data_IF_063159172442
#
_entry.id   IF_063159172442
#
_cell.length_a   1.000
_cell.length_b   1.000
_cell.length_c   1.000
_cell.angle_alpha   90.00
_cell.angle_beta   90.00
_cell.angle_gamma   90.00
#
_symmetry.space_group_name_H-M   'P 1'
#
loop_
_entity.id
_entity.type
_entity.pdbx_description
1 polymer ?
#
# COMPACT_ATOMS: atom_id res chain seq x y z
N UNK A 1 33.51 2.93 -36.92
CA UNK A 1 32.71 2.58 -37.14
C UNK A 1 31.90 1.81 -35.62
N UNK A 2 31.26 2.58 -35.44
CA UNK A 2 31.30 2.26 -33.53
C UNK A 2 29.91 1.32 -33.44
N UNK A 3 30.45 -0.09 -32.59
CA UNK A 3 29.30 -0.92 -32.35
C UNK A 3 28.29 -0.18 -31.75
N UNK A 4 27.49 -1.46 -32.54
CA UNK A 4 25.63 -0.46 -31.59
C UNK A 4 25.31 -1.48 -30.36
N UNK A 5 26.39 -1.55 -29.17
CA UNK A 5 26.15 -1.25 -27.71
C UNK A 5 25.31 -0.79 -26.98
N UNK A 6 24.60 0.17 -27.87
CA UNK A 6 24.28 1.39 -26.81
C UNK A 6 23.18 1.51 -27.65
N UNK A 7 21.94 1.04 -27.61
CA UNK A 7 20.51 2.09 -28.33
C UNK A 7 19.80 0.83 -27.14
N UNK A 8 19.25 0.79 -25.87
CA UNK A 8 18.54 0.37 -25.28
C UNK A 8 18.13 1.34 -23.78
N UNK A 9 18.51 2.82 -24.33
CA UNK A 9 18.38 3.90 -23.16
C UNK A 9 16.62 3.37 -22.64
N UNK A 10 16.70 3.09 -20.80
CA UNK A 10 15.61 3.44 -19.75
C UNK A 10 14.10 3.55 -20.96
N UNK A 11 13.39 1.82 -20.87
CA UNK A 11 12.32 1.50 -20.76
C UNK A 11 12.36 1.46 -18.92
N UNK A 12 12.16 2.03 -18.42
CA UNK A 12 11.88 2.08 -17.27
C UNK A 12 10.64 1.42 -17.47
N UNK A 13 9.88 0.16 -17.22
CA UNK A 13 9.15 -0.89 -17.50
C UNK A 13 8.05 -0.16 -16.53
N UNK A 14 7.90 0.77 -16.13
CA UNK A 14 6.57 1.40 -15.44
C UNK A 14 5.39 0.36 -15.31
N UNK A 15 5.71 0.31 -14.19
CA UNK A 15 4.28 -0.33 -13.61
C UNK A 15 3.25 -1.48 -14.24
N UNK A 16 3.59 -2.65 -14.57
CA UNK A 16 2.67 -3.53 -15.84
C UNK A 16 1.55 -3.82 -14.99
N UNK A 17 0.02 -3.08 -14.57
CA UNK A 17 -0.94 -3.67 -13.76
C UNK A 17 -1.90 -4.35 -14.54
N UNK A 18 -2.14 -5.21 -14.12
CA UNK A 18 -3.05 -6.40 -15.23
C UNK A 18 -4.38 -6.41 -14.55
N UNK A 19 -4.79 -5.78 -13.68
CA UNK A 19 -5.96 -6.12 -12.54
C UNK A 19 -6.01 -4.79 -11.81
N UNK A 20 -7.40 -4.68 -11.40
CA UNK A 20 -7.53 -4.00 -10.11
C UNK A 20 -7.46 -4.13 -9.43
N UNK A 21 -6.80 -5.47 -9.09
CA UNK A 21 -6.26 -6.25 -7.75
C UNK A 21 -5.20 -6.62 -7.96
N UNK A 22 -4.04 -6.27 -8.89
CA UNK A 22 -2.56 -6.52 -9.33
C UNK A 22 -2.10 -6.16 -7.94
N UNK A 23 -1.04 -7.09 -7.55
CA UNK A 23 -0.34 -7.27 -6.34
C UNK A 23 0.91 -7.58 -6.94
N UNK A 24 1.59 -7.60 -8.05
CA UNK A 24 3.08 -8.09 -8.83
C UNK A 24 4.20 -7.07 -8.71
N UNK A 25 3.69 -5.63 -8.05
CA UNK A 25 4.71 -4.48 -7.89
C UNK A 25 5.08 -4.61 -6.19
N UNK A 26 4.36 -5.39 -5.54
CA UNK A 26 4.16 -5.67 -4.30
C UNK A 26 5.06 -6.45 -3.60
N UNK A 27 5.87 -6.95 -2.49
CA UNK A 27 6.33 -7.92 -2.18
C UNK A 27 5.27 -9.21 -1.90
N UNK A 28 5.93 -10.23 -2.31
CA UNK A 28 5.31 -11.63 -1.81
C UNK A 28 5.03 -12.33 -0.83
N UNK A 29 5.72 -11.65 0.00
CA UNK A 29 5.94 -12.10 1.32
C UNK A 29 4.61 -11.69 2.17
N UNK A 30 4.11 -10.23 1.83
CA UNK A 30 3.24 -9.70 2.40
C UNK A 30 1.51 -9.91 1.99
N UNK A 31 1.92 -10.25 0.24
CA UNK A 31 0.53 -10.56 -0.59
C UNK A 31 -0.07 -12.24 -0.24
N UNK A 32 0.91 -13.16 0.09
CA UNK A 32 0.46 -14.57 0.31
C UNK A 32 0.05 -14.41 1.79
N UNK A 33 0.15 -13.36 2.70
CA UNK A 33 -0.46 -13.98 3.70
C UNK A 33 -2.21 -13.20 3.96
N UNK A 34 -2.52 -14.15 5.10
CA UNK A 34 -3.82 -13.76 4.99
C UNK A 34 -4.31 -12.12 5.55
N UNK A 35 -5.07 -11.78 4.76
CA UNK A 35 -5.46 -10.55 5.23
C UNK A 35 -6.43 -10.18 6.50
N UNK A 36 -6.20 -10.64 7.52
CA UNK A 36 -6.51 -10.41 9.13
C UNK A 36 -5.81 -9.32 10.05
N UNK A 37 -6.56 -9.10 11.06
CA UNK A 37 -6.34 -8.01 12.03
C UNK A 37 -5.54 -9.09 13.31
N UNK A 38 -4.49 -8.64 13.58
CA UNK A 38 -3.70 -9.22 14.31
C UNK A 38 -4.98 -9.45 15.98
N UNK A 39 -4.92 -10.08 16.52
CA UNK A 39 -6.21 -10.13 17.89
C UNK A 39 -5.17 -9.10 18.63
N UNK A 40 -5.64 -8.11 19.46
CA UNK A 40 -5.86 -6.83 20.45
C UNK A 40 -6.26 -7.26 21.88
N UNK A 41 -5.66 -7.64 22.81
CA UNK A 41 -5.59 -7.27 24.15
C UNK A 41 -6.56 -6.42 24.66
N UNK A 42 -7.92 -6.31 25.10
CA UNK A 42 -8.95 -5.17 26.01
C UNK A 42 -7.87 -4.56 26.99
N UNK A 43 -6.89 -5.17 27.53
CA UNK A 43 -6.05 -4.69 28.53
C UNK A 43 -5.43 -3.20 28.28
N UNK A 44 -5.50 -3.13 27.08
CA UNK A 44 -4.04 -2.25 26.56
C UNK A 44 -5.64 -1.31 26.29
N UNK A 45 -6.52 -1.78 25.50
CA UNK A 45 -7.34 -1.35 24.88
C UNK A 45 -7.91 0.09 26.48
N UNK A 46 -7.93 -0.60 27.54
CA UNK A 46 -8.58 0.52 28.72
C UNK A 46 -7.60 1.30 29.18
N UNK A 47 -5.93 1.26 28.71
CA UNK A 47 -5.10 2.08 29.42
C UNK A 47 -4.82 3.21 28.73
N UNK A 48 -5.11 3.03 27.05
CA UNK A 48 -5.06 4.22 26.70
C UNK A 48 -5.81 5.25 26.09
N UNK A 49 -5.70 6.21 26.33
CA UNK A 49 -6.21 7.83 26.42
C UNK A 49 -7.07 7.91 25.41
N UNK A 50 -8.33 7.67 25.47
CA UNK A 50 -9.00 7.96 24.37
C UNK A 50 -9.16 9.57 23.57
N UNK A 51 -9.35 10.11 24.29
CA UNK A 51 -9.29 11.93 24.39
C UNK A 51 -8.24 12.33 23.19
N UNK A 52 -7.07 11.61 23.14
CA UNK A 52 -6.00 11.74 22.14
C UNK A 52 -6.51 11.54 20.88
N UNK A 53 -7.21 10.55 20.31
CA UNK A 53 -7.92 10.31 19.11
C UNK A 53 -9.05 10.87 18.95
N UNK A 54 -9.66 12.08 19.51
CA UNK A 54 -10.58 13.54 19.21
C UNK A 54 -10.43 13.92 17.61
N UNK A 55 -11.47 13.82 16.79
CA UNK A 55 -11.04 14.02 15.47
C UNK A 55 -10.12 13.80 14.41
N UNK A 56 -9.51 12.42 14.57
CA UNK A 56 -9.09 11.14 13.99
C UNK A 56 -9.74 10.74 12.46
N UNK A 57 -11.15 11.01 12.68
CA UNK A 57 -12.08 11.03 11.51
C UNK A 57 -12.14 12.02 10.67
N UNK A 58 -11.69 11.36 9.29
CA UNK A 58 -11.67 12.54 8.20
C UNK A 58 -11.77 11.72 6.91
N UNK A 59 -13.49 12.64 6.08
CA UNK A 59 -13.88 12.20 4.76
C UNK A 59 -12.73 13.08 3.64
N UNK A 60 -12.66 12.59 2.53
CA UNK A 60 -12.35 13.15 1.03
C UNK A 60 -12.96 14.39 0.48
N UNK A 61 -12.87 15.30 0.12
CA UNK A 61 -13.66 16.45 0.00
C UNK A 61 -14.57 15.68 -1.26
N UNK A 62 -13.91 14.59 -2.08
CA UNK A 62 -14.92 14.28 -3.30
C UNK A 62 -16.19 12.99 -3.44
N UNK A 63 -16.26 13.09 -1.53
CA UNK A 63 -17.25 12.68 -1.48
C UNK A 63 -19.13 13.32 -1.26
N UNK A 64 -18.08 14.39 -1.26
CA UNK A 64 -19.81 15.88 -1.39
C UNK A 64 -20.63 15.96 -2.01
N UNK A 65 -22.16 15.49 -2.40
CA UNK A 65 -22.64 15.33 -3.62
C UNK A 65 -22.65 16.23 -4.39
#
# INVERSE_FOLDING_TARGET
MFSPAALSFFTCKWSQIKTKRDVNNFDQDFTREEPVLTLVDETIIKQINQEEFKGFSYFGEELLP
#
